data_IF_162208527038
#
_entry.id   IF_162208527038
#
_cell.length_a   1.000
_cell.length_b   1.000
_cell.length_c   1.000
_cell.angle_alpha   90.00
_cell.angle_beta   90.00
_cell.angle_gamma   90.00
#
_symmetry.space_group_name_H-M   'P 1'
#
loop_
_entity.id
_entity.type
_entity.pdbx_description
1 polymer ?
#
# COMPACT_ATOMS: atom_id res chain seq x y z
N UNK A 1 9.98 -16.37 -35.92
CA UNK A 1 8.04 -16.26 -35.77
C UNK A 1 8.23 -15.31 -34.04
N UNK A 2 8.25 -14.20 -34.29
CA UNK A 2 8.90 -13.75 -32.45
C UNK A 2 7.32 -13.16 -32.59
N UNK A 3 5.90 -13.93 -31.90
CA UNK A 3 4.87 -13.16 -31.78
C UNK A 3 5.04 -12.48 -30.18
N UNK A 4 4.96 -10.97 -30.66
CA UNK A 4 4.56 -10.80 -29.15
C UNK A 4 3.62 -11.42 -28.25
N UNK A 5 3.70 -11.72 -27.24
CA UNK A 5 3.07 -12.63 -26.97
C UNK A 5 1.53 -12.38 -26.17
N UNK A 6 0.57 -12.74 -27.40
CA UNK A 6 -0.74 -12.30 -27.11
C UNK A 6 -1.14 -12.11 -25.96
N UNK A 7 -0.98 -13.17 -24.75
CA UNK A 7 -0.92 -12.89 -23.51
C UNK A 7 -0.64 -12.21 -23.16
N UNK A 8 0.32 -10.92 -23.12
CA UNK A 8 0.90 -9.57 -22.33
C UNK A 8 -0.01 -8.81 -22.22
N UNK A 9 -1.03 -8.27 -23.09
CA UNK A 9 -2.25 -7.74 -22.34
C UNK A 9 -3.40 -7.64 -21.72
N UNK A 10 -3.50 -9.04 -21.88
CA UNK A 10 -4.22 -9.82 -20.62
C UNK A 10 -3.57 -10.25 -19.41
N UNK A 11 -2.53 -10.28 -19.47
CA UNK A 11 -1.59 -10.56 -17.88
C UNK A 11 -1.80 -8.86 -17.36
N UNK A 12 -1.08 -8.30 -17.77
CA UNK A 12 -1.29 -6.61 -17.82
C UNK A 12 -2.30 -6.34 -17.05
N UNK A 13 -3.68 -6.20 -18.04
CA UNK A 13 -4.66 -6.35 -17.09
C UNK A 13 -5.33 -6.92 -15.73
N UNK A 14 -4.70 -8.22 -15.71
CA UNK A 14 -5.05 -9.01 -14.21
C UNK A 14 -4.18 -8.64 -13.43
N UNK A 15 -2.89 -7.93 -13.96
CA UNK A 15 -1.88 -7.45 -12.64
C UNK A 15 -2.32 -5.83 -12.12
N UNK A 16 -3.03 -5.33 -13.26
CA UNK A 16 -3.31 -3.78 -13.09
C UNK A 16 -4.88 -4.25 -11.57
N UNK A 17 -6.03 -5.02 -12.40
CA UNK A 17 -7.02 -5.13 -11.54
C UNK A 17 -6.67 -5.60 -10.00
N UNK A 18 -5.51 -6.37 -10.20
CA UNK A 18 -5.24 -6.83 -8.87
C UNK A 18 -4.18 -5.68 -8.21
N UNK A 19 -3.40 -5.01 -8.88
CA UNK A 19 -2.94 -3.76 -7.75
C UNK A 19 -4.06 -2.52 -7.46
N UNK A 20 -4.86 -2.24 -8.57
CA UNK A 20 -5.87 -1.59 -7.99
C UNK A 20 -7.42 -2.18 -6.99
N UNK A 21 -7.45 -3.19 -7.63
CA UNK A 21 -7.65 -4.26 -5.98
C UNK A 21 -7.59 -3.64 -4.28
N UNK A 22 -6.03 -3.94 -4.48
CA UNK A 22 -5.95 -4.03 -3.04
C UNK A 22 -5.26 -2.54 -2.63
N UNK A 23 -4.83 -1.62 -3.71
CA UNK A 23 -5.24 0.01 -3.49
C UNK A 23 -6.58 0.31 -2.88
N UNK A 24 -7.63 0.17 -3.15
CA UNK A 24 -9.22 -0.15 -2.72
C UNK A 24 -9.51 -1.02 -1.36
N UNK A 25 -9.04 -1.72 -1.01
CA UNK A 25 -8.91 -2.36 -0.09
C UNK A 25 -8.15 -1.74 1.11
N UNK A 26 -7.23 -1.24 1.10
CA UNK A 26 -5.98 -0.57 2.09
C UNK A 26 -6.50 1.26 2.03
N UNK A 27 -7.14 1.64 1.16
CA UNK A 27 -7.97 3.12 1.16
C UNK A 27 -9.15 2.96 2.52
N UNK A 28 -9.99 2.18 2.02
CA UNK A 28 -11.25 1.86 2.95
C UNK A 28 -10.56 1.37 4.35
N UNK A 29 -9.49 0.88 3.91
CA UNK A 29 -9.17 0.22 5.73
C UNK A 29 -8.55 1.18 6.47
N UNK A 30 -7.95 1.98 5.75
CA UNK A 30 -7.47 3.30 6.33
C UNK A 30 -8.44 4.32 6.93
N UNK A 31 -9.76 4.14 6.79
CA UNK A 31 -10.75 5.14 7.06
C UNK A 31 -11.89 4.54 7.51
N UNK A 32 -11.67 3.44 7.89
CA UNK A 32 -12.62 2.24 8.06
C UNK A 32 -11.93 2.83 9.93
N UNK A 33 -10.77 1.90 10.39
CA UNK A 33 -9.94 1.55 11.48
C UNK A 33 -8.78 0.48 11.48
N UNK A 34 -8.23 0.85 12.60
CA UNK A 34 -6.91 0.31 12.96
C UNK A 34 -7.15 -1.83 12.78
N UNK A 35 -8.17 -2.06 13.22
CA UNK A 35 -8.49 -3.26 12.85
C UNK A 35 -8.43 -4.14 11.50
N UNK A 36 -9.15 -3.19 10.90
CA UNK A 36 -9.44 -2.91 9.44
C UNK A 36 -8.12 -3.60 8.49
N UNK A 37 -6.96 -1.92 9.07
CA UNK A 37 -6.05 -2.17 7.84
C UNK A 37 -5.33 -3.33 8.60
N UNK A 38 -5.27 -3.45 10.01
CA UNK A 38 -4.44 -4.68 10.35
C UNK A 38 -4.86 -6.30 9.72
N UNK A 39 -6.08 -6.29 9.13
CA UNK A 39 -6.66 -7.85 8.37
C UNK A 39 -6.42 -7.19 6.88
N UNK A 40 -6.53 -6.34 6.47
CA UNK A 40 -6.05 -5.96 4.76
C UNK A 40 -4.43 -6.56 4.75
N UNK A 41 -3.73 -6.15 5.74
CA UNK A 41 -2.48 -5.93 5.39
C UNK A 41 -1.66 -7.51 5.81
N UNK A 42 -2.21 -8.00 6.95
CA UNK A 42 -2.29 -9.36 7.12
C UNK A 42 -2.60 -10.50 5.83
N UNK A 43 -3.58 -10.06 5.28
CA UNK A 43 -4.25 -10.86 4.26
C UNK A 43 -3.37 -10.91 3.20
N UNK A 44 -3.35 -9.34 2.62
CA UNK A 44 -2.50 -8.84 1.59
C UNK A 44 -1.05 -8.92 0.93
N UNK A 45 -0.23 -8.67 2.21
CA UNK A 45 1.19 -8.76 2.50
C UNK A 45 1.83 -9.98 3.02
N UNK A 46 1.13 -10.39 3.98
CA UNK A 46 1.69 -11.37 4.89
C UNK A 46 0.96 -12.99 4.60
N UNK A 47 -0.06 -13.24 3.64
CA UNK A 47 -1.02 -14.04 3.62
C UNK A 47 -1.03 -15.09 4.91
N UNK A 48 -1.35 -14.12 5.69
CA UNK A 48 -1.57 -14.79 6.83
C UNK A 48 -1.16 -15.52 8.06
N UNK A 49 0.26 -15.47 7.21
CA UNK A 49 1.70 -15.88 8.09
C UNK A 49 2.15 -15.60 8.70
N UNK A 50 1.82 -14.09 9.09
CA UNK A 50 2.74 -13.09 10.29
C UNK A 50 2.07 -12.08 10.52
N UNK A 51 2.41 -11.45 11.96
CA UNK A 51 1.90 -10.06 12.39
C UNK A 51 1.63 -9.08 11.56
N UNK A 52 0.94 -8.29 11.22
CA UNK A 52 0.90 -7.03 10.25
C UNK A 52 1.10 -6.14 11.25
N UNK A 53 0.80 -6.31 12.64
CA UNK A 53 0.55 -4.58 13.33
C UNK A 53 1.59 -3.72 13.51
N UNK A 54 3.08 -4.14 13.52
CA UNK A 54 4.10 -3.30 13.04
C UNK A 54 3.72 -2.26 11.75
N UNK A 55 3.45 -3.73 10.53
CA UNK A 55 3.14 -2.42 9.69
C UNK A 55 2.00 -2.25 9.73
N UNK A 56 0.90 -2.33 10.28
CA UNK A 56 -0.45 -1.06 10.40
C UNK A 56 0.00 -0.30 10.89
N UNK A 57 0.75 0.07 11.89
CA UNK A 57 1.10 0.90 12.66
C UNK A 57 1.73 2.25 12.25
N UNK A 58 3.14 1.76 11.15
CA UNK A 58 4.12 2.39 10.35
C UNK A 58 3.13 3.10 8.66
N UNK A 59 1.83 1.91 7.95
CA UNK A 59 1.40 2.76 7.16
C UNK A 59 0.24 3.86 7.86
N UNK A 60 -0.19 3.92 8.89
CA UNK A 60 -0.95 4.18 9.73
C UNK A 60 -0.09 5.88 9.81
N UNK A 61 0.91 5.71 10.09
CA UNK A 61 2.05 6.89 10.91
C UNK A 61 2.39 7.53 9.19
N UNK A 62 2.10 6.76 8.40
CA UNK A 62 3.03 7.40 7.33
C UNK A 62 1.36 8.06 6.41
N UNK A 63 0.74 7.81 6.52
CA UNK A 63 -0.73 8.54 6.01
C UNK A 63 -0.66 9.81 6.83
N UNK A 64 -0.89 9.80 8.10
CA UNK A 64 -0.64 11.37 8.77
C UNK A 64 -0.05 12.09 8.40
N UNK A 65 1.59 11.87 7.85
CA UNK A 65 2.46 12.43 7.59
C UNK A 65 2.74 12.83 6.42
N UNK A 66 1.85 12.26 5.59
CA UNK A 66 1.23 12.35 4.07
C UNK A 66 0.24 13.78 4.05
N UNK A 67 -0.62 13.33 5.01
CA UNK A 67 -1.67 14.66 5.18
C UNK A 67 -1.20 15.37 5.31
N UNK A 68 -0.23 15.63 6.45
CA UNK A 68 0.36 16.48 7.43
C UNK A 68 1.43 17.46 6.19
N UNK A 69 1.90 16.89 5.45
CA UNK A 69 2.59 17.53 4.58
C UNK A 69 2.18 18.50 3.19
N UNK A 70 3.06 19.83 3.18
CA UNK A 70 2.79 20.71 2.24
C UNK A 70 3.21 20.23 0.99
N UNK A 71 2.23 20.85 0.04
CA UNK A 71 2.46 20.49 -1.40
C UNK A 71 4.10 20.40 -1.97
N UNK A 72 4.33 21.54 -1.62
CA UNK A 72 6.25 21.68 -1.99
C UNK A 72 6.89 20.67 -1.45
N UNK A 73 6.32 19.72 -0.59
CA UNK A 73 7.18 18.69 -0.40
C UNK A 73 7.05 17.24 -1.03
N UNK A 74 5.95 17.29 -1.88
CA UNK A 74 5.82 16.42 -2.98
C UNK A 74 6.57 16.50 -3.92
N UNK A 75 6.74 18.42 -4.44
CA UNK A 75 7.01 18.59 -5.68
C UNK A 75 8.69 18.75 -5.67
N UNK A 76 9.78 18.98 -4.61
CA UNK A 76 10.84 18.70 -4.06
C UNK A 76 11.47 17.23 -3.60
N UNK A 77 10.58 16.60 -3.38
CA UNK A 77 11.04 15.65 -2.31
C UNK A 77 12.15 15.83 -1.17
N UNK A 78 12.26 14.85 -0.51
CA UNK A 78 11.24 13.42 -0.06
C UNK A 78 10.93 13.93 0.32
N UNK A 79 9.25 12.83 -0.09
CA UNK A 79 8.19 12.49 0.53
C UNK A 79 8.44 12.00 2.19
N UNK A 80 7.60 12.89 2.87
CA UNK A 80 8.24 12.88 4.35
C UNK A 80 7.63 11.53 5.12
N UNK A 81 8.36 10.36 4.13
CA UNK A 81 7.53 8.93 5.16
C UNK A 81 8.08 8.75 6.27
N UNK A 82 7.75 8.36 7.39
CA UNK A 82 8.72 8.11 8.77
C UNK A 82 9.31 6.72 9.10
N UNK A 83 10.78 7.11 9.56
CA UNK A 83 11.30 5.86 9.80
C UNK A 83 11.01 4.69 10.04
N UNK A 84 10.92 3.25 9.40
CA UNK A 84 10.02 2.45 9.52
C UNK A 84 11.26 1.76 11.12
N UNK A 85 12.59 2.62 11.37
CA UNK A 85 12.72 1.93 12.88
C UNK A 85 12.30 2.65 13.75
N UNK A 86 11.94 3.62 13.20
CA UNK A 86 11.09 4.55 14.77
C UNK A 86 9.20 4.24 15.43
N UNK A 87 9.24 3.03 14.48
CA UNK A 87 8.02 2.80 14.33
C UNK A 87 8.33 1.14 15.00
N UNK A 88 7.47 1.06 16.27
CA UNK A 88 7.89 -0.25 17.48
C UNK A 88 6.55 -0.76 17.31
#
# INVERSE_FOLDING_TARGET
MGVGDAAVPKRMKTLAEAFLGRGVAYDQALRADASALLAALARNVYADRADAARLARYVKAASAALEEAPFEAFAKGPVPFPKPAAII
#
